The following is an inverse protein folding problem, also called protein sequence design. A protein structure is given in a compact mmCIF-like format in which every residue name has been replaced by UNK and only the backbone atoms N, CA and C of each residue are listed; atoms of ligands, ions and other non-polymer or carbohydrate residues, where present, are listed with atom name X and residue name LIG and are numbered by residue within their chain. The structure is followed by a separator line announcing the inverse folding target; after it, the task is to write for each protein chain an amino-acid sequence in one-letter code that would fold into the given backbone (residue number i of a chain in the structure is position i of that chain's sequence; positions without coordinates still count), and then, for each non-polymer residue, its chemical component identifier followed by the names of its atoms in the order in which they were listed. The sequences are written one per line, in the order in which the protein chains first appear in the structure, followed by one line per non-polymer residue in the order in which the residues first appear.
data_IF_975821129129
#
_entry.id   IF_975821129129
#
_cell.length_a   1.000
_cell.length_b   1.000
_cell.length_c   1.000
_cell.angle_alpha   90.00
_cell.angle_beta   90.00
_cell.angle_gamma   90.00
#
_symmetry.space_group_name_H-M   'P 1'
#
loop_
_entity.id
_entity.type
_entity.pdbx_description
1 polymer ?
#
# COMPACT_ATOMS: atom_id res chain seq x y z
N UNK A 1 41.17 -52.01 30.05
CA UNK A 1 41.18 -50.44 29.93
C UNK A 1 41.38 -49.83 31.01
N UNK A 2 42.07 -48.69 31.26
CA UNK A 2 42.78 -48.33 32.27
C UNK A 2 42.01 -47.90 32.80
N UNK A 3 41.47 -47.54 34.73
CA UNK A 3 40.64 -46.48 35.43
C UNK A 3 40.67 -45.07 34.92
N UNK A 4 41.26 -44.68 34.28
CA UNK A 4 40.97 -43.39 33.19
C UNK A 4 39.83 -43.44 32.80
N UNK A 5 40.14 -44.05 31.47
CA UNK A 5 39.32 -44.95 31.09
C UNK A 5 38.02 -44.97 30.85
N UNK A 6 37.57 -45.13 32.39
CA UNK A 6 36.28 -45.15 32.76
C UNK A 6 35.53 -44.10 33.12
N UNK A 7 36.68 -43.40 33.92
CA UNK A 7 36.04 -42.22 34.33
C UNK A 7 35.05 -41.30 33.06
N UNK A 8 36.08 -41.12 31.84
CA UNK A 8 35.86 -40.36 30.90
C UNK A 8 34.69 -40.69 29.83
N UNK A 9 34.08 -42.15 30.23
CA UNK A 9 33.10 -42.72 29.92
C UNK A 9 32.06 -42.45 31.14
N UNK A 10 32.38 -42.51 31.89
CA UNK A 10 30.79 -42.58 33.32
C UNK A 10 30.41 -40.66 32.90
N UNK A 11 31.48 -39.70 32.69
CA UNK A 11 31.29 -38.41 32.91
C UNK A 11 30.38 -37.61 31.06
N UNK A 12 30.73 -38.64 30.40
CA UNK A 12 30.07 -38.72 29.37
C UNK A 12 28.85 -39.16 29.33
N UNK A 13 28.64 -40.50 29.93
CA UNK A 13 27.32 -40.74 29.99
C UNK A 13 26.12 -40.04 31.09
N UNK A 14 27.25 -39.52 32.17
CA UNK A 14 26.38 -38.28 32.76
C UNK A 14 26.02 -36.59 31.74
N UNK A 15 26.95 -36.49 30.94
CA UNK A 15 26.61 -35.47 30.14
C UNK A 15 25.06 -35.75 29.35
N UNK A 16 25.23 -37.13 28.43
CA UNK A 16 24.01 -37.68 27.68
C UNK A 16 22.84 -37.94 28.63
N UNK A 17 22.91 -38.20 29.74
CA UNK A 17 21.67 -38.08 30.78
C UNK A 17 20.83 -36.75 30.87
N UNK A 18 21.80 -35.83 31.42
CA UNK A 18 21.27 -34.53 31.08
C UNK A 18 20.80 -33.60 30.05
N UNK A 19 21.28 -34.21 29.09
CA UNK A 19 21.15 -33.31 27.95
C UNK A 19 19.53 -34.53 27.05
N UNK A 20 19.50 -35.76 27.46
CA UNK A 20 18.01 -36.54 27.05
C UNK A 20 17.02 -35.95 27.62
N UNK A 21 17.38 -35.21 29.26
CA UNK A 21 16.26 -34.97 30.20
C UNK A 21 15.77 -34.42 29.72
N UNK A 22 16.84 -32.41 29.19
CA UNK A 22 16.39 -31.39 28.71
C UNK A 22 15.79 -31.72 27.82
N UNK A 23 15.83 -32.72 26.57
CA UNK A 23 15.20 -33.14 25.56
C UNK A 23 13.64 -33.15 25.91
N UNK A 24 13.62 -34.23 26.59
CA UNK A 24 12.31 -34.83 27.23
C UNK A 24 11.39 -33.50 28.11
N UNK A 25 12.10 -32.59 28.62
CA UNK A 25 11.44 -31.71 29.46
C UNK A 25 10.82 -30.59 28.32
N UNK A 26 11.41 -30.73 27.01
CA UNK A 26 11.13 -29.42 25.79
C UNK A 26 10.23 -29.93 25.27
N UNK A 27 9.84 -31.48 24.88
CA UNK A 27 9.27 -31.85 24.43
C UNK A 27 7.61 -31.91 25.33
N UNK A 28 8.04 -32.26 26.26
CA UNK A 28 6.74 -32.24 26.93
C UNK A 28 6.24 -30.84 26.98
N UNK A 29 6.85 -29.59 27.74
CA UNK A 29 6.01 -28.29 27.39
C UNK A 29 5.86 -27.65 25.69
N UNK A 30 6.54 -28.38 24.68
CA UNK A 30 5.76 -28.51 23.56
C UNK A 30 4.06 -28.60 23.42
N UNK A 31 4.48 -30.01 23.81
CA UNK A 31 2.87 -31.17 23.87
C UNK A 31 1.66 -30.13 25.21
N UNK A 32 2.28 -29.43 25.44
CA UNK A 32 1.64 -28.43 26.64
C UNK A 32 0.96 -27.31 25.83
N UNK A 33 1.85 -26.57 25.14
CA UNK A 33 1.62 -25.62 24.27
C UNK A 33 0.34 -25.71 23.08
N UNK A 34 0.83 -27.08 22.41
CA UNK A 34 -0.17 -27.53 21.29
C UNK A 34 -1.58 -27.56 21.78
N UNK A 35 -1.47 -28.45 22.74
CA UNK A 35 -3.05 -28.87 23.54
C UNK A 35 -3.69 -27.46 23.99
N UNK A 36 -3.43 -26.63 24.12
CA UNK A 36 -3.37 -25.33 24.91
C UNK A 36 -3.95 -24.82 23.18
N UNK A 37 -3.31 -24.57 21.88
CA UNK A 37 -3.37 -23.79 20.74
C UNK A 37 -4.72 -24.34 20.19
N UNK A 38 -4.64 -25.87 20.31
CA UNK A 38 -6.00 -26.31 19.75
C UNK A 38 -7.42 -26.13 20.48
N UNK A 39 -7.17 -25.93 21.53
CA UNK A 39 -8.44 -25.40 22.55
C UNK A 39 -8.47 -23.67 22.34
N UNK A 40 -7.49 -22.93 22.27
CA UNK A 40 -7.90 -22.20 21.73
C UNK A 40 -8.56 -21.73 19.71
N UNK A 41 -7.64 -22.43 19.40
CA UNK A 41 -8.25 -22.66 17.74
C UNK A 41 -9.78 -22.94 17.60
N UNK A 42 -10.04 -23.61 18.45
CA UNK A 42 -11.89 -24.35 18.30
C UNK A 42 -12.23 -23.33 19.40
N UNK A 43 -12.13 -22.45 20.18
CA UNK A 43 -12.97 -21.32 20.65
C UNK A 43 -13.16 -20.23 19.70
N UNK A 44 -12.10 -20.19 18.79
CA UNK A 44 -12.17 -18.77 17.86
C UNK A 44 -13.17 -19.36 16.69
N UNK A 45 -13.50 -20.80 16.22
CA UNK A 45 -14.01 -20.89 15.71
C UNK A 45 -15.37 -20.70 16.13
N UNK A 46 -16.11 -21.51 17.14
CA UNK A 46 -17.87 -21.17 17.65
C UNK A 46 -17.97 -19.74 17.55
N UNK A 47 -16.52 -18.19 17.98
CA UNK A 47 -17.24 -16.98 18.37
C UNK A 47 -17.21 -17.02 16.63
N UNK A 48 -16.40 -17.10 15.15
CA UNK A 48 -16.81 -17.03 14.44
C UNK A 48 -18.00 -17.69 13.45
N UNK A 49 -18.79 -18.62 13.81
CA UNK A 49 -20.23 -19.27 13.42
C UNK A 49 -21.03 -18.38 14.09
N UNK A 50 -20.65 -17.92 15.70
CA UNK A 50 -21.97 -17.06 16.26
C UNK A 50 -21.39 -15.83 15.36
N UNK A 51 -20.75 -15.24 14.76
CA UNK A 51 -20.37 -14.04 14.18
C UNK A 51 -21.11 -13.99 12.63
N UNK A 52 -21.03 -15.29 12.26
CA UNK A 52 -21.58 -15.41 10.75
C UNK A 52 -23.26 -15.86 10.65
N UNK A 53 -23.84 -16.28 11.43
CA UNK A 53 -25.42 -16.03 12.24
C UNK A 53 -25.92 -14.72 12.58
N UNK A 54 -24.93 -13.90 13.07
CA UNK A 54 -25.37 -12.53 13.07
C UNK A 54 -25.97 -11.48 11.83
N UNK A 55 -24.50 -11.89 11.49
CA UNK A 55 -25.04 -11.15 9.81
C UNK A 55 -25.77 -11.83 9.13
N UNK A 56 -25.99 -13.24 8.89
CA UNK A 56 -27.38 -13.32 8.35
C UNK A 56 -29.05 -12.96 8.85
N UNK A 57 -29.23 -12.45 10.17
CA UNK A 57 -29.53 -11.56 11.02
C UNK A 57 -30.26 -10.88 10.81
N UNK A 58 -29.15 -9.65 10.43
CA UNK A 58 -28.67 -8.31 9.93
C UNK A 58 -29.13 -8.33 8.09
N UNK A 59 -29.13 -9.18 7.60
CA UNK A 59 -29.39 -9.02 6.30
C UNK A 59 -30.88 -9.59 6.18
N UNK A 60 -31.25 -10.29 7.17
CA UNK A 60 -32.63 -10.54 6.87
C UNK A 60 -33.59 -9.53 7.68
N UNK A 61 -33.05 -8.50 8.39
CA UNK A 61 -33.19 -7.10 9.10
C UNK A 61 -33.72 -6.40 7.59
N UNK A 62 -32.77 -6.14 7.06
CA UNK A 62 -32.46 -5.54 5.79
C UNK A 62 -34.02 -5.44 4.82
N UNK A 63 -33.61 -6.85 4.63
CA UNK A 63 -34.49 -7.48 3.32
C UNK A 63 -36.54 -7.16 4.09
N UNK A 64 -36.46 -7.13 5.70
CA UNK A 64 -37.52 -6.76 6.12
C UNK A 64 -37.63 -5.00 5.93
N UNK A 65 -36.86 -4.27 6.29
CA UNK A 65 -37.08 -2.84 5.91
C UNK A 65 -37.06 -2.38 4.66
N UNK A 66 -36.25 -3.30 3.18
CA UNK A 66 -36.59 -2.70 2.12
C UNK A 66 -38.22 -2.98 1.73
N UNK A 67 -38.69 -4.30 1.94
CA UNK A 67 -40.02 -4.47 1.76
C UNK A 67 -40.86 -3.38 2.11
N UNK A 68 -40.66 -2.66 3.72
CA UNK A 68 -41.40 -1.56 3.85
C UNK A 68 -41.61 -0.73 3.63
N UNK A 69 -40.15 -0.73 2.82
CA UNK A 69 -40.16 0.91 2.50
C UNK A 69 -40.82 0.72 0.66
N UNK A 70 -40.92 -0.47 0.30
CA UNK A 70 -41.37 -0.99 -0.94
C UNK A 70 -43.05 -0.65 -1.03
N UNK A 71 -43.70 -0.73 0.24
CA UNK A 71 -44.74 -0.86 0.53
C UNK A 71 -45.62 0.68 1.13
N UNK A 72 -44.78 1.37 1.82
CA UNK A 72 -45.26 2.68 2.18
C UNK A 72 -44.77 3.48 0.67
N UNK A 73 -44.06 2.98 -0.03
CA UNK A 73 -44.07 3.90 -1.38
C UNK A 73 -45.04 4.17 -2.43
N UNK A 74 -46.09 2.53 -2.03
CA UNK A 74 -46.93 2.46 -2.78
C UNK A 74 -48.02 2.40 -2.56
N UNK A 75 -48.51 3.54 -1.00
CA UNK A 75 -49.39 3.73 -0.66
C UNK A 75 -49.66 4.80 -0.25
N UNK A 76 -48.71 5.82 -0.04
CA UNK A 76 -48.79 7.11 -0.23
C UNK A 76 -47.98 8.03 -0.81
N UNK A 77 -49.00 8.67 -2.09
CA UNK A 77 -48.60 9.90 -2.94
C UNK A 77 -48.93 10.04 -4.62
N UNK A 78 -49.99 10.75 -4.82
CA UNK A 78 -50.10 10.99 -5.92
C UNK A 78 -48.94 12.17 -6.48
N UNK A 79 -47.92 11.81 -7.55
CA UNK A 79 -47.11 12.74 -8.36
C UNK A 79 -45.92 13.80 -7.55
N UNK A 80 -45.48 12.92 -6.15
CA UNK A 80 -44.57 14.13 -5.68
C UNK A 80 -43.05 14.12 -6.12
N UNK A 81 -43.04 14.64 -6.98
CA UNK A 81 -41.46 14.55 -7.20
C UNK A 81 -39.93 13.75 -6.73
N UNK A 82 -39.39 12.89 -7.61
CA UNK A 82 -38.62 11.73 -7.36
C UNK A 82 -37.38 13.10 -6.67
N UNK A 83 -37.08 11.93 -5.49
CA UNK A 83 -35.83 12.24 -4.77
C UNK A 83 -34.52 12.88 -5.84
N UNK A 84 -34.38 12.46 -6.89
CA UNK A 84 -33.85 13.08 -8.62
C UNK A 84 -33.91 14.41 -8.38
N UNK A 85 -35.06 15.56 -7.63
CA UNK A 85 -35.48 16.81 -8.16
C UNK A 85 -34.75 17.23 -7.03
N UNK A 86 -34.07 16.85 -6.11
CA UNK A 86 -32.92 17.41 -5.03
C UNK A 86 -31.91 17.77 -5.91
N UNK A 87 -31.53 16.95 -6.79
CA UNK A 87 -29.97 17.28 -6.93
C UNK A 87 -29.97 18.33 -8.15
N UNK A 88 -31.14 18.50 -9.04
CA UNK A 88 -31.51 18.64 -10.56
C UNK A 88 -30.89 20.98 -10.09
N UNK A 89 -30.21 20.87 -9.02
CA UNK A 89 -29.97 22.79 -8.85
C UNK A 89 -29.11 22.85 -7.87
N UNK A 90 -28.13 21.52 -8.33
CA UNK A 90 -26.83 21.75 -7.68
C UNK A 90 -25.64 22.04 -8.97
N UNK A 91 -25.00 23.22 -9.51
CA UNK A 91 -24.53 22.96 -10.68
C UNK A 91 -23.29 21.85 -10.12
N UNK A 92 -23.40 20.58 -10.90
CA UNK A 92 -22.41 19.12 -10.62
C UNK A 92 -21.63 20.08 -12.01
N UNK A 93 -20.33 19.92 -11.29
CA UNK A 93 -18.82 20.29 -12.34
C UNK A 93 -19.01 18.89 -13.30
N UNK A 94 -19.38 19.02 -14.34
CA UNK A 94 -19.35 17.84 -15.49
C UNK A 94 -18.00 16.88 -15.11
N UNK A 95 -17.26 16.80 -14.63
CA UNK A 95 -16.35 15.83 -13.58
C UNK A 95 -17.59 15.04 -12.64
N UNK A 96 -17.85 15.35 -11.84
CA UNK A 96 -19.09 14.47 -10.65
C UNK A 96 -19.66 13.49 -11.82
N UNK A 97 -20.06 14.19 -13.06
CA UNK A 97 -21.35 13.56 -13.67
C UNK A 97 -20.75 12.77 -14.58
N UNK A 98 -19.14 12.61 -14.95
CA UNK A 98 -18.51 11.46 -15.11
C UNK A 98 -18.00 10.73 -14.24
N UNK A 99 -17.79 10.90 -13.05
CA UNK A 99 -17.21 9.96 -12.19
C UNK A 99 -18.29 9.24 -11.63
N UNK A 100 -19.82 9.48 -11.55
CA UNK A 100 -20.83 8.71 -11.26
C UNK A 100 -21.15 7.34 -12.36
N UNK A 101 -21.14 8.26 -13.30
CA UNK A 101 -21.80 7.34 -14.81
C UNK A 101 -19.93 6.06 -15.18
N UNK A 102 -18.66 6.79 -14.97
CA UNK A 102 -17.79 6.05 -14.95
C UNK A 102 -17.41 5.13 -13.87
N UNK A 103 -18.10 5.00 -12.78
CA UNK A 103 -18.22 3.88 -11.73
C UNK A 103 -19.27 2.99 -12.04
N UNK A 104 -20.44 3.50 -12.72
CA UNK A 104 -21.60 2.36 -12.62
C UNK A 104 -21.10 1.79 -13.91
N UNK A 105 -19.94 1.85 -14.84
CA UNK A 105 -19.47 1.45 -15.92
C UNK A 105 -18.45 0.51 -15.69
N UNK A 106 -17.81 0.91 -14.74
CA UNK A 106 -16.70 -0.04 -13.65
C UNK A 106 -17.11 -1.38 -13.25
N UNK A 107 -18.44 -1.33 -12.62
CA UNK A 107 -18.54 -2.68 -12.05
C UNK A 107 -18.36 -3.94 -13.00
N UNK A 108 -19.35 -3.86 -14.08
CA UNK A 108 -19.16 -4.59 -15.41
C UNK A 108 -18.11 -4.93 -16.06
N UNK A 109 -17.05 -3.96 -16.05
CA UNK A 109 -14.98 -4.39 -16.48
C UNK A 109 -14.25 -4.46 -15.54
N UNK A 110 -14.87 -4.18 -14.51
CA UNK A 110 -13.86 -5.42 -13.23
C UNK A 110 -14.16 -6.78 -13.18
N UNK A 111 -15.61 -7.18 -13.28
CA UNK A 111 -15.53 -8.64 -13.49
C UNK A 111 -15.18 -9.06 -14.45
N UNK A 112 -14.61 -8.72 -15.36
CA UNK A 112 -13.96 -9.46 -16.39
C UNK A 112 -12.54 -8.92 -16.66
N UNK A 113 -12.20 -8.41 -15.79
CA UNK A 113 -10.40 -7.71 -15.39
C UNK A 113 -10.05 -8.78 -14.02
N UNK A 114 -10.29 -9.47 -13.72
CA UNK A 114 -9.78 -10.26 -12.85
C UNK A 114 -8.07 -10.89 -13.46
N UNK A 115 -8.02 -10.95 -14.78
CA UNK A 115 -6.75 -11.28 -15.41
C UNK A 115 -5.94 -10.37 -15.89
N UNK A 116 -4.98 -10.88 -15.41
CA UNK A 116 -3.59 -10.22 -15.33
C UNK A 116 -2.68 -9.64 -17.13
N UNK A 117 -3.56 -8.68 -17.36
CA UNK A 117 -3.48 -8.25 -18.40
C UNK A 117 -2.51 -6.87 -18.74
N UNK A 118 -1.79 -6.63 -19.73
CA UNK A 118 -0.69 -5.79 -20.18
C UNK A 118 -0.91 -5.30 -21.39
N UNK A 119 -0.86 -3.61 -21.75
CA UNK A 119 -0.85 -3.46 -23.17
C UNK A 119 0.58 -2.58 -23.19
N UNK A 120 0.83 -3.38 -24.42
CA UNK A 120 2.08 -2.76 -25.47
C UNK A 120 1.50 -1.64 -26.67
N UNK A 121 1.92 -0.46 -26.87
CA UNK A 121 1.80 0.30 -27.62
C UNK A 121 3.39 1.24 -28.07
N UNK A 122 3.35 2.19 -28.86
CA UNK A 122 4.31 3.17 -29.31
C UNK A 122 3.33 4.25 -28.37
N UNK A 123 4.33 5.62 -27.80
CA UNK A 123 3.63 6.71 -27.27
C UNK A 123 2.83 7.27 -28.51
N UNK A 124 2.08 7.57 -28.01
CA UNK A 124 0.71 9.07 -28.44
C UNK A 124 1.30 10.39 -28.87
N UNK A 125 1.82 10.90 -29.40
CA UNK A 125 1.94 12.22 -29.30
C UNK A 125 1.15 13.18 -29.03
N UNK A 126 0.65 13.68 -28.14
CA UNK A 126 -0.38 14.53 -27.17
C UNK A 126 -0.21 15.82 -27.71
N UNK A 127 0.43 16.03 -28.78
CA UNK A 127 0.37 17.06 -29.49
C UNK A 127 -0.36 17.35 -30.90
N UNK A 128 -0.48 16.12 -31.62
CA UNK A 128 -0.84 16.16 -32.90
C UNK A 128 -2.68 16.63 -32.69
N UNK A 129 -2.82 18.43 -33.24
CA UNK A 129 -3.60 18.72 -33.51
C UNK A 129 -4.70 18.06 -34.45
N UNK A 130 -5.88 18.43 -34.01
CA UNK A 130 -7.09 17.32 -34.83
C UNK A 130 -6.99 17.61 -36.29
N UNK A 131 -6.44 18.25 -36.76
CA UNK A 131 -5.73 17.96 -38.29
C UNK A 131 -5.46 16.56 -38.72
N UNK A 132 -4.96 15.83 -37.93
CA UNK A 132 -4.42 14.59 -38.40
C UNK A 132 -4.91 13.55 -37.83
N UNK A 133 -6.20 13.33 -37.70
CA UNK A 133 -7.30 12.19 -38.10
C UNK A 133 -6.76 11.39 -39.46
N UNK A 134 -6.34 11.50 -40.55
CA UNK A 134 -5.71 10.73 -41.83
C UNK A 134 -4.43 10.35 -41.26
N UNK A 135 -3.77 10.30 -40.31
CA UNK A 135 -2.26 9.63 -40.04
C UNK A 135 -2.46 8.53 -39.22
N UNK A 136 -3.81 8.40 -38.64
CA UNK A 136 -4.07 7.23 -37.44
C UNK A 136 -4.25 5.96 -38.09
N UNK A 137 -4.30 5.98 -39.56
CA UNK A 137 -4.47 4.36 -39.88
C UNK A 137 -3.04 3.55 -40.24
N UNK A 138 -1.85 4.96 -39.79
CA UNK A 138 -0.75 3.89 -40.08
C UNK A 138 -0.30 3.35 -38.57
N UNK A 139 -0.75 3.63 -37.23
CA UNK A 139 -0.30 3.35 -36.21
C UNK A 139 -0.82 2.11 -35.55
N UNK A 140 0.46 1.00 -35.30
CA UNK A 140 0.05 0.29 -34.54
C UNK A 140 -1.03 -0.16 -33.78
N UNK A 141 -1.93 -0.48 -33.65
CA UNK A 141 -2.70 -1.37 -32.84
C UNK A 141 -1.82 -2.30 -31.71
N UNK A 142 -2.56 -1.65 -30.19
CA UNK A 142 -1.84 -1.60 -29.08
C UNK A 142 -1.92 -3.62 -28.89
N UNK A 143 -0.79 -3.78 -28.29
CA UNK A 143 -1.00 -5.40 -28.13
C UNK A 143 -1.07 -5.69 -26.93
N UNK A 144 -2.36 -6.73 -26.15
CA UNK A 144 -3.33 -6.93 -25.07
C UNK A 144 -2.17 -8.01 -25.07
N UNK A 145 -1.18 -8.53 -23.51
CA UNK A 145 -0.72 -9.30 -22.66
C UNK A 145 -0.98 -9.91 -21.90
N UNK A 146 -1.85 -11.10 -21.40
CA UNK A 146 -2.52 -11.87 -20.60
C UNK A 146 -1.60 -12.97 -19.85
N UNK A 147 -0.91 -12.75 -18.98
CA UNK A 147 0.28 -12.97 -17.98
C UNK A 147 -0.67 -14.05 -17.20
N UNK A 148 0.23 -15.03 -16.53
CA UNK A 148 -0.67 -15.93 -15.79
C UNK A 148 -0.44 -15.81 -14.33
N UNK A 149 0.76 -14.74 -14.11
CA UNK A 149 0.15 -14.68 -12.44
C UNK A 149 0.33 -12.95 -12.30
N UNK A 150 -0.25 -12.36 -11.30
CA UNK A 150 -0.24 -11.03 -10.41
C UNK A 150 1.50 -10.58 -10.62
N UNK A 151 1.86 -11.60 -9.82
CA UNK A 151 3.65 -11.52 -10.07
C UNK A 151 4.20 -11.66 -10.90
N UNK A 152 4.11 -12.08 -12.13
CA UNK A 152 4.22 -11.91 -13.31
C UNK A 152 3.97 -10.42 -14.13
N UNK A 153 3.00 -10.12 -13.50
CA UNK A 153 2.44 -8.26 -14.19
C UNK A 153 3.48 -7.31 -13.69
N UNK A 154 3.26 -7.30 -11.71
CA UNK A 154 3.78 -6.13 -11.65
C UNK A 154 5.86 -6.76 -11.72
N UNK A 155 6.17 -8.00 -12.18
CA UNK A 155 7.61 -7.81 -12.62
C UNK A 155 8.12 -7.11 -13.94
N UNK A 156 6.83 -7.41 -14.98
CA UNK A 156 6.83 -6.63 -15.99
C UNK A 156 7.18 -5.59 -16.09
N UNK A 157 5.91 -4.75 -15.24
CA UNK A 157 5.98 -3.60 -15.19
C UNK A 157 6.97 -2.50 -14.26
N UNK A 158 7.97 -3.62 -13.61
CA UNK A 158 8.64 -3.13 -12.48
C UNK A 158 10.24 -2.76 -13.88
N UNK A 159 10.19 -3.65 -14.61
CA UNK A 159 11.02 -3.51 -15.63
C UNK A 159 10.51 -2.77 -16.58
N UNK A 160 9.59 -2.62 -16.89
CA UNK A 160 9.46 -1.91 -17.98
C UNK A 160 9.82 -0.36 -18.24
N UNK A 161 10.03 0.21 -16.63
CA UNK A 161 10.67 1.65 -16.92
C UNK A 161 12.32 1.42 -17.08
N UNK A 162 12.88 0.14 -17.01
CA UNK A 162 14.64 -0.04 -17.28
C UNK A 162 14.71 -0.33 -19.00
N UNK A 163 13.61 -0.76 -19.95
CA UNK A 163 13.34 -0.27 -21.54
C UNK A 163 13.44 0.45 -22.02
N UNK A 164 12.62 1.23 -21.25
CA UNK A 164 12.61 2.49 -22.08
C UNK A 164 14.00 3.26 -22.22
N UNK A 165 14.95 3.06 -21.23
CA UNK A 165 16.21 3.42 -21.42
C UNK A 165 16.73 2.57 -22.26
N UNK A 166 16.30 1.42 -23.04
CA UNK A 166 17.01 0.83 -23.99
C UNK A 166 16.61 1.55 -25.38
N UNK A 167 17.56 2.01 -26.35
CA UNK A 167 17.74 2.84 -28.12
C UNK A 167 16.41 1.64 -28.38
N UNK A 168 16.14 0.31 -28.74
CA UNK A 168 15.61 -0.76 -29.52
C UNK A 168 14.13 -0.55 -28.89
N UNK A 169 13.71 0.16 -27.68
CA UNK A 169 12.20 0.49 -26.88
C UNK A 169 12.13 1.41 -26.17
N UNK A 170 12.86 2.71 -26.63
CA UNK A 170 12.64 4.00 -26.24
C UNK A 170 10.95 4.28 -26.11
N UNK A 171 10.87 4.13 -27.46
CA UNK A 171 9.72 4.29 -28.06
C UNK A 171 8.49 3.63 -27.28
N UNK A 172 8.39 2.46 -27.55
CA UNK A 172 7.80 0.93 -26.85
C UNK A 172 6.92 1.77 -25.27
N UNK A 173 5.99 1.58 -25.07
CA UNK A 173 4.76 1.95 -23.86
C UNK A 173 4.63 0.88 -23.33
N UNK A 174 4.90 0.37 -21.92
CA UNK A 174 3.85 -1.03 -21.48
C UNK A 174 3.72 -0.10 -20.25
N UNK A 175 2.34 -0.16 -19.87
CA UNK A 175 1.32 -0.25 -19.01
C UNK A 175 0.56 -1.54 -18.69
N UNK A 176 -0.08 -1.23 -17.56
CA UNK A 176 -1.43 -2.15 -16.96
C UNK A 176 -2.49 -1.53 -17.96
N UNK A 177 -3.47 -2.82 -17.95
CA UNK A 177 -4.74 -2.62 -18.56
C UNK A 177 -5.34 -1.91 -17.80
N UNK A 178 -6.14 -0.20 -17.86
CA UNK A 178 -6.86 0.47 -17.30
C UNK A 178 -8.35 0.47 -17.81
N UNK A 179 -9.15 0.98 -16.87
CA UNK A 179 -10.54 1.23 -17.60
C UNK A 179 -10.59 2.36 -17.91
N UNK A 180 -11.53 3.10 -18.54
CA UNK A 180 -11.53 4.56 -19.08
C UNK A 180 -12.03 5.10 -17.86
N UNK A 181 -12.86 4.60 -16.86
CA UNK A 181 -12.47 5.02 -15.97
C UNK A 181 -11.75 5.48 -15.11
N UNK A 182 -10.46 4.48 -14.46
CA UNK A 182 -9.19 4.55 -14.31
C UNK A 182 -8.56 5.42 -15.13
N UNK A 183 -8.20 5.49 -16.03
CA UNK A 183 -7.95 6.53 -17.41
C UNK A 183 -8.15 7.89 -17.12
N UNK A 184 -9.09 7.99 -16.70
CA UNK A 184 -9.85 9.43 -16.76
C UNK A 184 -9.61 10.03 -15.62
N UNK A 185 -9.72 9.63 -14.66
CA UNK A 185 -9.71 9.46 -13.16
C UNK A 185 -7.45 10.13 -12.99
N UNK A 186 -7.07 8.93 -13.36
CA UNK A 186 -5.09 9.05 -13.43
C UNK A 186 -4.99 10.48 -14.23
N UNK A 187 -5.41 10.62 -15.52
CA UNK A 187 -5.76 11.72 -16.17
C UNK A 187 -5.77 13.29 -15.37
N UNK A 188 -6.93 13.08 -14.77
CA UNK A 188 -7.19 14.11 -14.04
C UNK A 188 -6.46 14.54 -12.79
N UNK A 189 -5.56 13.44 -11.85
CA UNK A 189 -5.04 13.49 -11.35
C UNK A 189 -3.66 14.26 -11.46
N UNK A 190 -3.34 13.52 -12.98
CA UNK A 190 -2.02 14.34 -13.45
C UNK A 190 -1.90 15.69 -14.18
N UNK A 191 -3.07 15.99 -14.66
CA UNK A 191 -3.57 17.70 -14.74
C UNK A 191 -3.35 18.32 -13.36
N UNK A 192 -4.15 18.19 -12.35
CA UNK A 192 -4.12 18.95 -11.45
C UNK A 192 -2.71 18.67 -10.12
N UNK A 193 -1.90 17.75 -10.08
CA UNK A 193 -0.54 17.74 -10.03
C UNK A 193 0.49 18.17 -11.22
N UNK A 194 0.15 18.58 -12.10
CA UNK A 194 0.56 19.84 -13.36
C UNK A 194 0.66 20.93 -12.86
N UNK A 195 -0.92 21.20 -12.76
CA UNK A 195 -1.28 22.12 -12.52
C UNK A 195 -0.43 23.17 -10.96
N UNK A 196 -1.10 22.53 -10.15
CA UNK A 196 -0.17 22.55 -8.60
C UNK A 196 1.66 22.60 -8.72
N UNK A 197 2.12 21.91 -9.85
CA UNK A 197 3.75 22.08 -10.02
C UNK A 197 3.49 23.86 -10.88
N UNK A 198 3.01 24.17 -11.61
CA UNK A 198 3.12 25.16 -12.31
C UNK A 198 2.55 26.08 -11.31
N UNK A 199 1.94 26.08 -10.17
CA UNK A 199 1.45 27.56 -9.47
C UNK A 199 3.08 27.22 -8.34
N UNK A 200 3.93 26.23 -8.09
CA UNK A 200 5.00 26.30 -7.54
C UNK A 200 6.26 26.90 -8.70
N UNK A 201 6.10 27.53 -7.90
CA UNK A 201 7.43 29.40 -9.06
C UNK A 201 8.59 27.74 -9.23
N UNK A 202 9.37 27.64 -10.48
CA UNK A 202 10.42 27.40 -10.70
C UNK A 202 11.70 27.85 -10.10
N UNK A 203 12.24 26.78 -9.05
CA UNK A 203 13.19 26.70 -8.14
C UNK A 203 12.67 25.86 -6.39
N UNK A 204 11.35 25.89 -6.08
CA UNK A 204 10.57 25.40 -5.20
C UNK A 204 10.43 23.90 -5.20
N UNK A 205 11.40 23.00 -5.54
CA UNK A 205 11.10 21.90 -5.86
C UNK A 205 11.02 20.77 -4.43
N UNK A 206 9.92 20.40 -3.58
CA UNK A 206 10.05 20.13 -2.59
C UNK A 206 10.27 18.32 -3.16
N UNK A 207 11.49 17.84 -2.94
CA UNK A 207 11.65 16.04 -3.47
C UNK A 207 11.37 15.86 -2.13
N UNK A 208 10.18 14.54 -1.63
CA UNK A 208 9.75 13.69 -0.93
C UNK A 208 9.28 12.74 -0.98
N UNK A 209 9.97 11.56 -0.87
CA UNK A 209 9.62 10.03 -0.90
C UNK A 209 8.70 9.29 0.42
N UNK A 210 7.58 9.15 0.37
CA UNK A 210 7.49 8.00 1.17
C UNK A 210 7.36 6.72 0.60
N UNK A 211 8.27 5.80 1.40
CA UNK A 211 8.69 4.36 1.15
C UNK A 211 7.99 3.83 2.38
N UNK A 212 7.62 3.08 2.11
CA UNK A 212 6.64 1.88 2.47
C UNK A 212 7.71 0.50 2.68
N UNK A 213 8.43 0.41 3.42
CA UNK A 213 9.76 -0.51 3.86
C UNK A 213 9.30 -2.09 3.81
N UNK A 214 9.50 -2.50 2.70
CA UNK A 214 9.72 -3.79 2.94
C UNK A 214 10.46 -4.63 2.63
N UNK A 215 11.58 -3.40 1.88
CA UNK A 215 13.25 -3.72 1.48
C UNK A 215 14.57 -3.63 3.02
N UNK A 216 15.29 -4.49 2.06
CA UNK A 216 16.77 -4.65 3.42
C UNK A 216 17.13 -2.86 3.26
N UNK A 217 17.46 -2.85 4.30
CA UNK A 217 18.32 -1.34 4.91
C UNK A 217 19.49 -1.00 3.86
N UNK A 218 20.53 -1.85 3.08
CA UNK A 218 21.49 -1.45 2.02
C UNK A 218 20.57 -1.47 0.97
N UNK A 219 19.64 -1.53 0.64
CA UNK A 219 18.92 -1.40 -1.04
C UNK A 219 18.39 0.05 -0.80
N UNK A 220 17.89 0.44 0.35
CA UNK A 220 16.91 1.68 0.98
C UNK A 220 18.37 2.82 0.65
N UNK A 221 19.47 2.47 1.51
CA UNK A 221 20.35 3.68 1.67
C UNK A 221 21.23 3.79 0.00
N UNK A 222 21.14 2.96 -0.71
CA UNK A 222 21.65 3.34 -2.20
C UNK A 222 20.06 3.97 -3.21
N UNK A 223 18.57 3.48 -2.64
CA UNK A 223 17.99 4.10 -3.79
C UNK A 223 17.93 5.86 -2.81
N UNK A 224 18.11 6.39 -1.40
CA UNK A 224 18.51 7.54 -0.81
C UNK A 224 19.79 8.46 -1.76
N UNK A 225 20.34 7.98 -2.05
CA UNK A 225 21.81 8.04 -2.18
C UNK A 225 21.09 8.60 -3.77
N UNK A 226 20.69 7.87 -5.00
CA UNK A 226 20.17 8.16 -6.12
C UNK A 226 19.32 9.23 -5.92
N UNK A 227 17.96 9.39 -5.30
CA UNK A 227 17.39 10.48 -5.37
C UNK A 227 17.04 11.90 -4.98
N UNK A 228 18.23 11.75 -4.26
CA UNK A 228 18.77 13.22 -3.47
C UNK A 228 17.59 13.92 -2.87
N UNK A 229 16.63 13.23 -2.35
CA UNK A 229 15.60 13.58 -1.31
C UNK A 229 16.17 14.25 0.02
N UNK A 230 15.26 15.40 0.05
CA UNK A 230 15.50 16.25 1.06
C UNK A 230 15.06 15.86 2.69
N UNK A 231 13.67 15.53 2.40
CA UNK A 231 12.79 14.96 3.38
C UNK A 231 12.79 13.52 3.46
N UNK A 232 12.67 12.45 3.95
CA UNK A 232 12.32 10.84 3.92
C UNK A 232 10.88 10.74 5.06
N UNK A 233 10.29 9.91 4.51
CA UNK A 233 8.92 10.05 5.65
C UNK A 233 9.08 7.89 5.57
N UNK A 234 8.78 7.50 6.33
CA UNK A 234 9.09 5.70 6.51
C UNK A 234 7.86 5.79 7.56
N UNK A 235 7.33 4.60 7.21
CA UNK A 235 6.50 4.03 8.14
C UNK A 235 6.37 2.63 8.13
N UNK A 236 6.05 1.93 9.33
CA UNK A 236 6.53 0.38 9.52
C UNK A 236 7.90 0.24 9.50
N UNK A 237 8.63 0.81 9.85
CA UNK A 237 10.11 0.45 10.10
C UNK A 237 10.48 -0.65 10.57
N UNK A 238 9.84 -1.72 11.25
CA UNK A 238 10.55 -2.78 11.89
C UNK A 238 11.89 -2.97 12.63
N UNK A 239 12.12 -1.31 12.74
CA UNK A 239 13.76 -1.54 13.39
C UNK A 239 13.98 -2.00 14.66
N UNK A 240 14.64 -2.93 15.16
CA UNK A 240 14.98 -3.56 16.07
C UNK A 240 16.44 -2.30 16.94
N UNK A 241 16.58 -2.33 18.17
CA UNK A 241 17.15 -2.16 18.70
C UNK A 241 18.83 -2.17 18.42
N UNK A 242 19.09 -3.19 17.50
CA UNK A 242 20.89 -3.15 16.75
C UNK A 242 20.26 -2.56 15.68
N UNK A 243 19.24 -2.03 15.08
CA UNK A 243 19.39 -1.46 13.84
C UNK A 243 20.32 -0.45 12.93
N UNK A 244 21.35 -0.36 12.30
CA UNK A 244 21.75 0.29 11.58
C UNK A 244 20.71 1.65 11.13
N UNK A 245 19.94 2.61 11.89
CA UNK A 245 19.72 3.38 11.41
C UNK A 245 19.81 5.06 10.92
N UNK A 246 21.07 5.24 10.96
CA UNK A 246 21.36 6.47 10.52
C UNK A 246 21.90 6.72 8.94
N UNK A 247 21.09 7.16 8.60
CA UNK A 247 21.68 7.69 6.60
C UNK A 247 23.16 9.12 7.17
N UNK A 248 24.20 8.82 6.74
CA UNK A 248 25.00 9.75 6.85
C UNK A 248 24.38 11.07 6.13
N UNK A 249 24.50 12.24 6.23
CA UNK A 249 23.92 13.51 5.77
C UNK A 249 22.34 13.94 6.46
N UNK A 250 21.83 13.05 7.18
CA UNK A 250 20.53 13.53 7.47
C UNK A 250 20.15 13.66 8.98
N UNK A 251 19.84 13.80 9.80
CA UNK A 251 19.42 14.28 10.81
C UNK A 251 17.93 13.10 10.95
N UNK A 252 17.61 12.21 11.86
CA UNK A 252 16.84 11.21 12.24
C UNK A 252 15.59 11.50 13.19
N UNK A 253 14.58 11.51 13.33
CA UNK A 253 13.45 11.63 13.87
C UNK A 253 12.38 9.76 14.03
N UNK A 254 12.72 9.57 14.89
CA UNK A 254 11.87 8.11 14.43
C UNK A 254 11.34 7.57 15.66
N UNK A 255 10.58 7.03 15.98
CA UNK A 255 9.31 6.33 17.24
C UNK A 255 8.82 4.97 16.80
N UNK A 256 9.83 4.17 17.53
CA UNK A 256 9.78 2.69 17.37
C UNK A 256 8.50 2.44 18.53
N UNK A 257 7.68 1.37 18.23
CA UNK A 257 6.64 0.61 18.81
C UNK A 257 7.62 -0.41 19.78
N UNK A 258 7.15 0.21 20.91
CA UNK A 258 7.09 -0.96 22.25
C UNK A 258 7.23 -2.73 22.26
N UNK A 259 5.88 -2.69 21.83
CA UNK A 259 5.44 -3.61 20.91
C UNK A 259 6.07 -5.05 19.28
N UNK A 260 5.31 -5.91 19.17
CA UNK A 260 6.09 -6.71 17.96
C UNK A 260 5.17 -6.07 16.71
N UNK A 261 6.34 -5.26 16.13
CA UNK A 261 6.13 -4.84 14.72
C UNK A 261 5.99 -3.07 14.30
N UNK A 262 6.19 -3.02 13.36
CA UNK A 262 5.86 -0.75 13.35
C UNK A 262 6.80 -0.23 13.17
N UNK A 263 6.61 1.20 13.79
CA UNK A 263 7.35 2.17 13.82
C UNK A 263 7.27 3.37 12.83
N UNK A 264 7.56 3.89 13.17
CA UNK A 264 7.46 5.79 11.99
C UNK A 264 8.96 6.58 12.15
N UNK A 265 9.70 6.85 11.02
CA UNK A 265 10.77 7.58 10.64
C UNK A 265 10.97 8.75 9.82
N UNK A 266 11.46 9.42 10.23
CA UNK A 266 11.51 11.01 9.36
C UNK A 266 12.99 11.49 9.36
N UNK A 267 13.71 11.08 7.87
CA UNK A 267 15.16 11.24 7.81
C UNK A 267 14.74 13.28 7.08
N UNK A 268 15.79 13.89 7.40
CA UNK A 268 15.41 15.44 7.38
C UNK A 268 17.08 15.92 6.80
N UNK A 269 17.49 16.37 5.58
CA UNK A 269 19.03 16.28 5.64
C UNK A 269 19.91 17.72 6.57
N UNK A 270 20.92 17.79 6.85
CA UNK A 270 21.30 18.17 7.84
C UNK A 270 21.41 19.80 7.48
N UNK A 271 21.30 19.84 6.33
CA UNK A 271 21.72 21.55 6.06
C UNK A 271 20.39 22.33 6.15
N UNK A 272 19.42 21.19 6.30
CA UNK A 272 17.50 21.64 6.84
C UNK A 272 18.01 21.71 7.93
N UNK A 273 17.66 22.77 8.86
CA UNK A 273 17.03 22.89 10.68
C UNK A 273 16.14 22.46 10.63
N UNK A 274 15.55 21.81 11.50
CA UNK A 274 14.54 21.15 11.92
C UNK A 274 14.73 20.54 13.63
N UNK A 275 13.45 20.15 13.86
CA UNK A 275 13.63 19.72 15.61
C UNK A 275 12.24 19.04 15.46
N UNK A 276 12.19 18.05 16.33
CA UNK A 276 11.09 17.19 16.75
C UNK A 276 10.13 18.27 17.88
N UNK A 277 8.64 18.20 17.28
CA UNK A 277 7.94 18.62 18.56
C UNK A 277 7.65 17.89 19.29
N UNK A 278 8.11 18.03 20.99
CA UNK A 278 7.92 17.42 21.87
C UNK A 278 6.42 18.07 22.50
N UNK A 279 5.18 16.87 21.92
CA UNK A 279 3.86 16.84 22.28
C UNK A 279 3.91 16.69 23.56
N UNK A 280 3.78 17.38 24.63
CA UNK A 280 3.70 16.44 25.96
C UNK A 280 1.80 16.54 26.01
N UNK A 281 1.78 15.34 25.15
CA UNK A 281 0.25 14.88 24.97
C UNK A 281 -0.16 13.43 24.79
N UNK A 282 0.57 12.92 26.35
CA UNK A 282 0.58 11.80 26.80
C UNK A 282 -1.10 10.95 26.67
N UNK A 283 -2.06 11.67 26.20
CA UNK A 283 -3.51 11.45 25.53
C UNK A 283 -3.08 10.58 24.00
N UNK A 284 -2.06 10.67 23.57
CA UNK A 284 -1.76 9.32 22.14
C UNK A 284 -0.39 8.85 22.58
N UNK A 285 0.10 8.65 23.58
CA UNK A 285 1.04 7.74 23.96
C UNK A 285 0.83 6.34 23.16
N UNK A 286 -0.02 6.03 22.70
CA UNK A 286 -0.98 4.48 21.84
C UNK A 286 -0.46 4.59 20.10
N UNK A 287 -0.31 6.16 19.88
CA UNK A 287 -0.32 6.36 18.51
C UNK A 287 0.94 6.58 18.06
N UNK A 288 1.62 5.17 16.98
CA UNK A 288 2.91 6.10 15.94
C UNK A 288 2.60 7.12 15.52
N UNK A 289 2.94 8.46 16.05
CA UNK A 289 3.23 9.58 14.80
C UNK A 289 4.58 10.26 15.26
N UNK A 290 5.24 10.92 15.01
CA UNK A 290 6.35 12.25 15.27
C UNK A 290 6.21 13.31 14.32
N UNK A 291 5.98 14.37 15.17
CA UNK A 291 5.46 15.73 14.44
C UNK A 291 7.22 16.18 14.28
N UNK A 292 7.72 17.10 12.86
CA UNK A 292 8.73 17.52 13.51
C UNK A 292 8.63 18.77 11.80
N UNK A 293 9.05 19.74 12.37
CA UNK A 293 9.59 21.27 12.16
C UNK A 293 10.33 21.08 11.03
N UNK A 294 10.22 21.61 10.50
CA UNK A 294 11.99 22.16 9.58
C UNK A 294 11.75 23.45 8.95
N UNK A 295 12.71 24.09 9.20
CA UNK A 295 12.88 25.70 8.86
C UNK A 295 13.55 25.59 7.47
N UNK A 296 12.88 26.32 6.70
CA UNK A 296 13.16 26.13 5.00
C UNK A 296 14.26 27.24 4.87
N UNK A 297 15.67 27.22 4.98
CA UNK A 297 16.42 28.66 4.18
C UNK A 297 16.36 28.46 2.50
N UNK A 298 15.29 29.22 2.26
CA UNK A 298 14.91 29.55 0.81
C UNK A 298 16.32 30.61 0.47
N UNK A 299 17.61 29.97 -0.07
CA UNK A 299 18.72 30.65 -0.40
C UNK A 299 17.96 31.10 -1.53
N UNK A 300 17.87 32.14 -2.14
CA UNK A 300 17.36 32.90 -3.41
C UNK A 300 18.73 32.67 -4.25
N UNK A 301 18.36 32.21 -5.16
CA UNK A 301 19.30 31.86 -6.26
C UNK A 301 19.31 32.68 -7.52
#
# INVERSE_FOLDING_TARGET
MTNLQVGEFNKFKSELEIILKGLNDRITSLEEENKRLVVETRVMKTKFIDLETKIGDYDNEIIKINRNVEEVNSKTVPQTRLFSSLFDNIPQDDFEINIINAVKTNSDEERSKEKNVLIFGTKFNENDDENNILKAESETSPILVELKTRGDKLEVLRNAKNLRNSSQFEKVFIGPDQTLAERTYTKGLIKKRNEEKSRLTDGCGFRYATIKVIVIMSDFCANINSNEADIIMISETWFKTDSIVNINGFNIYKKDRKSRGGGVCIYVKNDIKSYELSDDLDEYSELEHIWCVSELIISRF
#
